data_IF_865960266212
#
_entry.id   IF_865960266212
#
_cell.length_a   1.000
_cell.length_b   1.000
_cell.length_c   1.000
_cell.angle_alpha   90.00
_cell.angle_beta   90.00
_cell.angle_gamma   90.00
#
_symmetry.space_group_name_H-M   'P 1'
#
loop_
_entity.id
_entity.type
_entity.pdbx_description
1 polymer ?
#
# COMPACT_ATOMS: atom_id res chain seq x y z
N UNK A 1 -4.17 -5.22 24.03
CA UNK A 1 -5.40 -4.42 23.51
C UNK A 1 -4.03 -3.53 22.87
N UNK A 2 -3.87 -3.51 21.81
CA UNK A 2 -3.03 -2.27 21.00
C UNK A 2 -3.50 -0.95 20.85
N UNK A 3 -2.28 -0.19 21.04
CA UNK A 3 -2.15 1.67 20.85
C UNK A 3 -2.11 1.53 19.11
N UNK A 4 -2.93 2.48 18.79
CA UNK A 4 -2.21 3.01 17.74
C UNK A 4 -1.08 3.99 17.89
N UNK A 5 0.08 3.55 16.63
CA UNK A 5 1.11 4.28 16.72
C UNK A 5 0.97 5.10 15.48
N UNK A 6 0.87 5.91 15.51
CA UNK A 6 0.94 6.78 14.17
C UNK A 6 2.34 7.48 13.83
N UNK A 7 2.81 6.54 12.37
CA UNK A 7 3.97 6.77 12.16
C UNK A 7 4.07 8.01 11.06
N UNK A 8 4.60 8.66 11.04
CA UNK A 8 5.34 9.80 10.30
C UNK A 8 5.83 9.79 9.10
N UNK A 9 5.28 10.38 8.07
CA UNK A 9 6.20 10.09 6.78
C UNK A 9 7.56 10.99 6.80
N UNK A 10 8.66 10.51 6.51
CA UNK A 10 10.11 10.76 5.94
C UNK A 10 10.84 9.67 5.49
N UNK A 11 11.52 10.17 4.47
CA UNK A 11 12.32 9.77 3.26
C UNK A 11 13.73 9.50 4.09
N UNK A 12 14.65 8.41 3.42
CA UNK A 12 15.33 8.13 4.27
C UNK A 12 16.29 8.63 3.80
N UNK A 13 17.40 9.42 4.34
CA UNK A 13 18.85 9.62 4.25
C UNK A 13 19.77 8.63 4.86
N UNK A 14 20.92 8.07 4.13
CA UNK A 14 21.73 7.30 4.12
C UNK A 14 22.85 7.90 4.79
N UNK A 15 23.51 7.94 5.91
CA UNK A 15 24.65 7.39 6.28
C UNK A 15 25.08 6.92 7.97
N UNK A 16 25.89 6.21 8.10
CA UNK A 16 26.05 5.30 8.98
C UNK A 16 27.43 5.89 9.79
N UNK A 17 27.42 5.68 11.00
CA UNK A 17 28.57 5.07 12.09
C UNK A 17 28.39 5.02 13.78
N UNK A 18 29.21 3.71 13.91
CA UNK A 18 29.59 3.85 15.21
C UNK A 18 29.23 2.62 16.54
N UNK A 19 29.27 1.54 16.55
CA UNK A 19 30.81 1.03 17.41
C UNK A 19 30.76 -0.42 17.75
N UNK A 20 32.10 -0.86 17.31
CA UNK A 20 32.68 -1.72 17.90
C UNK A 20 32.56 -3.29 17.99
N UNK A 21 33.68 -4.29 18.10
CA UNK A 21 35.30 -4.81 17.96
C UNK A 21 35.18 -5.86 17.31
N UNK A 22 35.95 -5.99 16.28
CA UNK A 22 37.91 -6.26 16.24
C UNK A 22 38.40 -6.58 15.07
N UNK A 23 39.39 -6.11 14.50
CA UNK A 23 40.32 -6.32 14.20
C UNK A 23 40.40 -7.57 12.67
N UNK A 24 41.34 -6.51 11.87
CA UNK A 24 42.79 -6.93 11.21
C UNK A 24 43.01 -5.67 9.94
N UNK A 25 44.08 -4.96 10.13
CA UNK A 25 44.36 -4.68 9.36
C UNK A 25 45.91 -5.54 9.08
N UNK A 26 46.71 -5.89 7.56
CA UNK A 26 47.43 -4.50 7.33
C UNK A 26 47.65 -4.27 5.47
N UNK A 27 47.80 -2.81 5.71
CA UNK A 27 48.71 -2.00 4.59
C UNK A 27 48.65 -2.13 3.24
N UNK A 28 48.20 -0.94 2.72
CA UNK A 28 49.30 0.20 1.98
C UNK A 28 49.19 -0.31 0.26
N UNK A 29 48.84 0.59 -0.74
CA UNK A 29 50.16 1.36 -1.44
C UNK A 29 49.27 2.14 -2.72
N UNK A 30 50.25 3.25 -2.72
CA UNK A 30 49.75 4.98 -3.19
C UNK A 30 49.67 4.58 -4.74
N UNK A 31 48.36 5.71 -5.28
CA UNK A 31 49.29 6.55 -6.46
C UNK A 31 49.55 5.69 -7.84
N UNK A 32 49.07 6.13 -8.91
CA UNK A 32 49.48 6.91 -9.97
C UNK A 32 48.39 7.45 -10.88
N UNK A 33 48.19 8.38 -11.48
CA UNK A 33 47.94 8.64 -12.97
C UNK A 33 48.90 8.34 -14.25
N UNK A 34 48.09 8.46 -15.31
CA UNK A 34 48.20 8.73 -16.20
C UNK A 34 47.75 8.59 -17.42
N UNK A 35 46.97 9.20 -18.33
CA UNK A 35 46.78 9.10 -20.05
C UNK A 35 47.79 9.94 -20.81
N UNK A 36 47.99 10.32 -22.07
CA UNK A 36 47.51 9.19 -23.18
C UNK A 36 48.19 9.39 -24.03
N UNK A 37 48.38 8.83 -25.66
CA UNK A 37 48.30 9.74 -26.55
C UNK A 37 47.73 8.93 -27.26
N UNK A 38 47.10 10.23 -28.72
CA UNK A 38 46.33 9.70 -30.12
C UNK A 38 47.48 9.63 -31.09
N UNK A 39 46.82 8.94 -32.39
CA UNK A 39 47.71 9.34 -34.17
C UNK A 39 46.15 9.28 -34.76
N UNK A 40 45.75 9.90 -35.31
CA UNK A 40 45.66 10.55 -36.71
C UNK A 40 45.90 9.53 -37.87
N UNK A 41 45.41 9.25 -39.04
CA UNK A 41 45.46 9.79 -40.48
C UNK A 41 44.32 9.17 -41.43
N UNK A 42 43.76 10.25 -41.77
CA UNK A 42 43.00 9.77 -43.45
C UNK A 42 43.88 8.79 -44.59
N UNK A 43 42.76 8.34 -45.71
CA UNK A 43 43.11 8.27 -46.84
C UNK A 43 41.51 7.86 -47.65
N UNK A 44 41.29 8.89 -48.28
CA UNK A 44 39.99 8.95 -49.47
C UNK A 44 40.49 7.88 -50.36
N UNK A 45 39.27 7.12 -51.15
CA UNK A 45 38.99 7.24 -52.08
C UNK A 45 37.73 6.32 -52.90
N UNK A 46 36.44 6.74 -53.65
CA UNK A 46 35.94 6.90 -54.92
C UNK A 46 35.07 5.50 -55.11
N UNK A 47 34.31 6.21 -55.35
CA UNK A 47 32.73 5.79 -56.17
C UNK A 47 32.73 4.38 -57.07
N UNK A 48 31.56 3.38 -56.54
CA UNK A 48 31.02 2.82 -57.32
C UNK A 48 29.43 2.74 -57.04
N UNK A 49 28.64 3.24 -58.48
CA UNK A 49 27.24 3.36 -58.49
C UNK A 49 26.36 2.00 -58.91
N UNK A 50 25.75 1.97 -58.07
CA UNK A 50 24.30 0.84 -58.40
C UNK A 50 23.12 0.83 -58.04
N UNK A 51 22.19 1.53 -58.39
CA UNK A 51 20.63 1.97 -57.88
C UNK A 51 20.09 0.74 -57.91
N UNK A 52 19.34 0.31 -56.81
CA UNK A 52 18.36 -0.65 -56.53
C UNK A 52 17.49 0.03 -54.98
N UNK A 53 16.19 0.03 -56.06
CA UNK A 53 15.10 0.09 -55.02
C UNK A 53 14.74 0.77 -53.68
N UNK A 54 13.78 2.10 -53.97
CA UNK A 54 13.35 2.83 -52.72
C UNK A 54 12.24 2.18 -52.15
N UNK A 55 11.98 1.03 -50.83
CA UNK A 55 11.37 0.87 -49.84
C UNK A 55 11.05 1.98 -49.16
N UNK A 56 10.21 2.34 -49.12
CA UNK A 56 9.49 3.96 -48.13
C UNK A 56 9.01 2.37 -46.92
N UNK A 57 9.80 2.58 -45.77
CA UNK A 57 9.16 2.07 -44.73
C UNK A 57 8.71 3.65 -43.57
N UNK A 58 8.06 3.63 -43.72
CA UNK A 58 7.07 5.12 -42.83
C UNK A 58 6.70 4.30 -41.45
N UNK A 59 7.82 4.18 -40.26
CA UNK A 59 7.81 3.78 -39.04
C UNK A 59 6.81 5.54 -38.49
N UNK A 60 5.66 4.92 -38.66
CA UNK A 60 4.96 6.16 -37.55
C UNK A 60 3.37 5.46 -37.45
N UNK A 61 3.41 4.37 -36.74
CA UNK A 61 2.44 3.77 -35.36
C UNK A 61 3.26 4.07 -33.78
N UNK A 62 3.08 5.31 -33.43
CA UNK A 62 3.09 5.34 -32.09
C UNK A 62 1.86 4.61 -31.35
N UNK A 63 1.54 3.93 -31.67
CA UNK A 63 0.39 3.59 -31.05
C UNK A 63 -0.30 4.12 -29.19
N UNK A 64 -0.50 5.09 -29.37
CA UNK A 64 -1.34 5.82 -28.23
C UNK A 64 -2.05 4.52 -27.09
N UNK A 65 -2.14 3.71 -26.32
CA UNK A 65 -2.65 3.14 -25.69
C UNK A 65 -3.37 3.80 -25.12
N UNK A 66 -5.13 4.43 -25.84
CA UNK A 66 -6.10 4.41 -24.76
C UNK A 66 -6.26 3.99 -23.72
N UNK A 67 -5.65 4.34 -22.54
CA UNK A 67 -6.80 3.25 -21.29
C UNK A 67 -8.06 3.64 -21.09
N UNK A 68 -8.05 2.61 -21.71
CA UNK A 68 -9.92 2.47 -21.46
C UNK A 68 -10.20 1.37 -19.74
N UNK A 69 -10.36 2.60 -18.85
CA UNK A 69 -10.86 2.92 -17.58
C UNK A 69 -12.55 1.86 -18.02
N UNK A 70 -12.38 0.94 -18.20
CA UNK A 70 -13.52 -0.32 -18.28
C UNK A 70 -13.48 -0.47 -16.75
N UNK A 71 -14.30 0.31 -15.66
CA UNK A 71 -14.99 -0.03 -14.38
C UNK A 71 -15.95 -1.15 -15.07
N UNK A 72 -15.12 -2.24 -14.67
CA UNK A 72 -16.55 -3.55 -14.86
C UNK A 72 -17.73 -2.93 -14.12
N UNK A 73 -18.74 -3.90 -14.76
CA UNK A 73 -20.28 -3.70 -14.50
C UNK A 73 -20.77 -4.81 -12.85
N UNK A 74 -21.30 -4.27 -12.23
CA UNK A 74 -21.73 -4.86 -10.96
C UNK A 74 -21.94 -6.25 -10.85
N UNK A 75 -22.16 -7.00 -12.47
CA UNK A 75 -22.41 -8.12 -12.72
C UNK A 75 -20.89 -9.17 -13.10
N UNK A 76 -20.30 -8.49 -13.69
CA UNK A 76 -18.99 -9.15 -14.19
C UNK A 76 -18.15 -9.60 -13.27
N UNK A 77 -17.99 -11.09 -13.60
CA UNK A 77 -17.42 -11.85 -12.73
C UNK A 77 -15.88 -11.86 -13.53
N UNK A 78 -15.13 -11.51 -12.70
CA UNK A 78 -13.54 -11.01 -12.76
C UNK A 78 -12.64 -12.18 -11.54
N UNK A 79 -11.98 -12.60 -13.00
CA UNK A 79 -10.81 -13.48 -12.02
C UNK A 79 -9.46 -12.59 -11.77
N UNK A 80 -9.34 -12.73 -10.24
CA UNK A 80 -8.32 -12.19 -9.58
C UNK A 80 -7.34 -12.84 -9.09
N UNK A 81 -5.95 -12.85 -8.92
CA UNK A 81 -5.20 -13.45 -8.51
C UNK A 81 -5.17 -12.37 -6.65
N UNK A 82 -5.15 -13.74 -5.93
CA UNK A 82 -5.46 -13.38 -4.41
C UNK A 82 -3.83 -13.56 -3.69
N UNK A 83 -3.82 -12.91 -2.48
CA UNK A 83 -2.49 -12.56 -1.61
C UNK A 83 -3.65 -12.61 -0.30
N UNK A 84 -3.08 -13.80 0.21
CA UNK A 84 -3.80 -13.87 1.51
C UNK A 84 -2.77 -13.71 2.59
N UNK A 85 -2.77 -12.34 3.50
CA UNK A 85 -2.08 -11.48 4.15
C UNK A 85 -3.11 -11.74 5.84
N UNK A 86 -1.97 -12.06 7.30
CA UNK A 86 -2.69 -11.50 8.18
C UNK A 86 -3.15 -10.04 8.46
N UNK A 87 -3.32 -9.44 7.33
CA UNK A 87 -3.20 -7.94 7.58
C UNK A 87 -4.71 -7.64 6.63
N UNK A 88 -5.17 -6.15 7.08
CA UNK A 88 -6.63 -6.01 5.59
C UNK A 88 -6.14 -5.19 5.31
N UNK A 89 -6.21 -4.74 3.73
CA UNK A 89 -6.11 -3.56 2.70
C UNK A 89 -7.54 -2.97 2.71
N UNK A 90 -7.94 -0.87 3.03
CA UNK A 90 -8.47 -0.33 2.81
C UNK A 90 -8.64 0.19 1.49
N UNK A 91 -9.81 0.31 0.96
CA UNK A 91 -9.44 1.31 -0.13
C UNK A 91 -8.84 2.56 0.07
N UNK A 92 -7.91 3.17 -0.75
CA UNK A 92 -7.20 3.95 -0.47
C UNK A 92 -6.01 4.61 0.28
N UNK A 93 -5.87 3.05 1.02
CA UNK A 93 -4.65 3.07 1.83
C UNK A 93 -3.60 2.23 1.00
N UNK A 94 -2.36 2.72 1.35
CA UNK A 94 -0.91 2.29 1.03
C UNK A 94 -0.27 1.02 1.67
N UNK A 95 -0.28 -0.07 1.01
CA UNK A 95 0.62 -1.30 1.54
C UNK A 95 1.85 -1.50 0.54
N UNK A 96 2.98 -1.17 1.70
CA UNK A 96 4.67 -2.09 1.38
C UNK A 96 4.36 -3.38 1.26
N UNK A 97 4.74 -3.80 0.23
CA UNK A 97 5.27 -5.46 0.41
C UNK A 97 6.41 -5.47 -0.09
N UNK A 98 7.13 -6.53 0.64
CA UNK A 98 8.40 -7.57 0.15
C UNK A 98 7.82 -8.95 -0.09
N UNK A 99 8.09 -9.23 -1.92
CA UNK A 99 7.43 -10.80 -2.21
C UNK A 99 8.91 -11.17 -1.92
N UNK A 100 9.33 -12.10 -1.35
CA UNK A 100 10.07 -13.38 -1.58
C UNK A 100 9.58 -14.61 -2.04
N UNK A 101 8.40 -15.34 -1.34
CA UNK A 101 7.79 -16.38 -1.21
C UNK A 101 7.97 -16.68 -2.57
N UNK A 102 8.94 -17.92 -3.63
CA UNK A 102 8.26 -18.19 -4.79
C UNK A 102 6.86 -18.03 -5.71
N UNK A 103 5.96 -18.42 -5.20
CA UNK A 103 4.91 -18.93 -5.57
C UNK A 103 4.05 -16.98 -5.73
N UNK A 104 4.35 -16.16 -4.83
CA UNK A 104 4.21 -14.26 -5.37
C UNK A 104 5.13 -14.08 -6.84
N UNK A 105 6.20 -14.56 -6.56
CA UNK A 105 7.45 -13.99 -7.43
C UNK A 105 6.42 -14.53 -8.70
N UNK A 106 5.95 -15.80 -9.10
CA UNK A 106 5.62 -16.40 -10.33
C UNK A 106 4.20 -15.07 -10.97
N UNK A 107 3.69 -14.74 -9.30
CA UNK A 107 2.43 -14.72 -9.54
C UNK A 107 2.96 -12.85 -10.07
N UNK A 108 4.00 -11.93 -9.85
CA UNK A 108 4.55 -10.62 -9.79
C UNK A 108 4.78 -10.89 -11.09
N UNK A 109 5.13 -12.02 -11.93
CA UNK A 109 5.88 -12.13 -13.13
C UNK A 109 4.55 -12.15 -14.14
N UNK A 110 3.13 -12.73 -14.07
CA UNK A 110 2.07 -12.41 -14.58
C UNK A 110 1.33 -11.21 -14.22
N UNK A 111 1.62 -10.83 -13.40
CA UNK A 111 0.87 -9.01 -12.83
C UNK A 111 1.76 -8.12 -13.62
N UNK A 112 2.83 -8.20 -14.30
CA UNK A 112 3.75 -7.16 -14.88
C UNK A 112 3.22 -7.16 -16.45
N UNK A 113 2.85 -7.95 -16.87
CA UNK A 113 2.34 -8.15 -18.12
C UNK A 113 0.72 -7.92 -18.13
N UNK A 114 -0.18 -7.85 -17.19
CA UNK A 114 -1.40 -7.37 -17.33
C UNK A 114 -1.86 -6.09 -16.92
N UNK A 115 -2.53 -5.84 -15.97
CA UNK A 115 -2.99 -4.76 -14.90
C UNK A 115 -2.31 -4.06 -13.90
N UNK A 116 -1.45 -4.84 -13.29
CA UNK A 116 -0.97 -4.97 -12.45
C UNK A 116 -1.62 -4.74 -10.76
N UNK A 117 -3.02 -5.23 -10.81
CA UNK A 117 -3.71 -5.66 -10.12
C UNK A 117 -4.13 -7.19 -9.34
N UNK A 118 -3.87 -7.21 -7.87
CA UNK A 118 -4.41 -8.55 -7.74
C UNK A 118 -5.47 -7.91 -5.99
N UNK A 119 -5.87 -9.02 -5.55
CA UNK A 119 -7.07 -9.26 -4.45
C UNK A 119 -6.05 -9.38 -3.07
N UNK A 120 -6.05 -8.50 -1.95
CA UNK A 120 -5.49 -8.50 -1.18
C UNK A 120 -7.04 -9.17 0.10
N UNK A 121 -6.65 -10.45 0.53
CA UNK A 121 -7.68 -10.99 1.52
C UNK A 121 -7.05 -11.27 2.69
N UNK A 122 -7.99 -11.07 3.93
CA UNK A 122 -7.44 -11.33 5.19
C UNK A 122 -7.33 -12.80 5.25
N UNK A 123 -6.48 -13.55 5.71
CA UNK A 123 -6.45 -14.97 6.67
C UNK A 123 -5.20 -15.17 7.69
N UNK A 124 -5.87 -15.64 8.39
CA UNK A 124 -5.55 -16.02 9.49
C UNK A 124 -5.03 -17.57 10.00
N UNK A 125 -4.56 -17.89 11.04
CA UNK A 125 -4.82 -19.53 11.16
C UNK A 125 -5.99 -20.08 11.92
N UNK A 126 -6.83 -18.94 12.26
CA UNK A 126 -7.98 -19.71 13.15
C UNK A 126 -9.18 -19.47 12.48
N UNK A 127 -9.11 -18.70 11.73
CA UNK A 127 -10.68 -18.11 11.49
C UNK A 127 -10.32 -18.47 9.63
N UNK A 128 -9.05 -18.77 8.71
CA UNK A 128 -9.07 -19.20 7.83
C UNK A 128 -8.75 -17.68 6.43
N UNK A 129 -9.41 -17.86 5.59
CA UNK A 129 -9.15 -16.84 4.56
C UNK A 129 -11.01 -16.11 4.32
N UNK A 130 -10.61 -14.71 4.80
CA UNK A 130 -11.83 -14.11 4.60
C UNK A 130 -12.58 -14.42 3.31
N UNK A 131 -14.35 -13.96 3.10
CA UNK A 131 -14.37 -13.86 1.61
C UNK A 131 -14.69 -12.65 1.35
N UNK A 132 -14.32 -11.29 2.17
CA UNK A 132 -14.27 -9.94 1.28
C UNK A 132 -12.74 -9.76 1.61
N UNK A 133 -11.91 -8.79 0.63
CA UNK A 133 -11.18 -8.28 0.03
C UNK A 133 -10.98 -6.94 -0.24
N UNK A 134 -9.74 -6.69 -0.70
CA UNK A 134 -9.80 -5.23 -1.64
C UNK A 134 -8.39 -5.64 -2.52
N UNK A 135 -8.61 -4.77 -3.54
CA UNK A 135 -7.92 -4.63 -4.75
C UNK A 135 -6.74 -3.75 -4.57
N UNK A 136 -5.32 -4.40 -4.53
CA UNK A 136 -3.99 -3.90 -4.38
C UNK A 136 -3.40 -3.28 -6.09
N UNK A 137 -3.33 -2.40 -6.26
CA UNK A 137 -3.29 -1.69 -7.37
C UNK A 137 -1.47 -1.40 -7.69
N UNK A 138 -0.40 -2.17 -7.99
CA UNK A 138 0.67 -1.85 -7.57
C UNK A 138 0.86 0.25 -8.34
N UNK A 139 1.70 0.67 -7.55
CA UNK A 139 1.77 1.38 -7.89
C UNK A 139 3.49 2.36 -8.09
N UNK A 140 4.11 1.19 -7.23
CA UNK A 140 6.07 1.70 -7.46
C UNK A 140 6.33 -0.35 -6.99
N UNK A 141 7.25 -0.29 -8.34
CA UNK A 141 8.01 -1.91 -8.27
C UNK A 141 9.51 -1.88 -8.31
N UNK A 142 9.89 -2.53 -7.67
CA UNK A 142 11.44 -2.53 -7.72
C UNK A 142 11.79 -4.19 -7.56
N UNK A 143 12.44 -4.21 -8.79
CA UNK A 143 12.91 -6.26 -8.77
C UNK A 143 14.34 -6.21 -8.52
N UNK A 144 14.76 -6.92 -7.40
CA UNK A 144 15.93 -7.26 -6.60
C UNK A 144 16.81 -8.41 -6.97
N UNK A 145 17.73 -8.62 -6.87
CA UNK A 145 18.93 -9.28 -7.88
C UNK A 145 19.04 -10.71 -7.70
N UNK A 146 17.53 -11.38 -6.39
CA UNK A 146 17.24 -13.01 -6.78
C UNK A 146 15.94 -12.92 -6.90
N UNK A 147 15.49 -11.88 -7.95
CA UNK A 147 14.02 -11.91 -8.40
C UNK A 147 13.17 -11.73 -7.39
N UNK A 148 13.81 -11.61 -6.08
CA UNK A 148 12.42 -10.74 -4.80
C UNK A 148 12.04 -9.57 -5.75
N UNK A 149 10.92 -9.04 -5.02
CA UNK A 149 10.50 -7.43 -5.53
C UNK A 149 9.70 -6.90 -4.07
N UNK A 150 10.41 -5.40 -3.30
CA UNK A 150 10.09 -4.89 -3.21
C UNK A 150 8.41 -3.78 -3.64
N UNK A 151 7.58 -4.18 -3.51
CA UNK A 151 6.49 -3.26 -4.27
C UNK A 151 5.76 -2.04 -3.15
N UNK A 152 5.33 -1.26 -3.31
CA UNK A 152 4.37 -0.32 -2.84
C UNK A 152 2.83 -0.42 -3.63
N UNK A 153 1.68 -0.73 -2.93
CA UNK A 153 0.67 -0.85 -3.46
C UNK A 153 -0.68 0.02 -3.04
N UNK A 154 -1.74 0.53 -4.10
CA UNK A 154 -2.67 1.26 -3.05
C UNK A 154 -3.56 0.63 -3.02
N UNK A 155 -4.81 0.34 -2.19
CA UNK A 155 -6.52 0.08 -2.36
C UNK A 155 -6.94 0.64 -3.13
N UNK A 156 -7.71 -0.24 -3.44
CA UNK A 156 -8.66 0.33 -4.65
C UNK A 156 -10.26 -0.06 -4.37
N UNK A 157 -10.72 -0.63 -5.00
CA UNK A 157 -12.14 -1.23 -4.44
C UNK A 157 -12.49 -2.38 -3.82
N UNK A 158 -13.59 -2.53 -3.15
CA UNK A 158 -13.52 -4.07 -2.29
C UNK A 158 -14.27 -4.79 -3.49
N UNK A 159 -13.76 -6.05 -3.05
CA UNK A 159 -14.68 -7.39 -3.78
C UNK A 159 -14.81 -8.27 -2.94
N UNK A 160 -16.27 -9.60 -2.90
CA UNK A 160 -16.39 -10.71 -2.86
C UNK A 160 -15.94 -11.88 -3.73
N UNK A 161 -15.11 -12.76 -2.63
CA UNK A 161 -15.11 -13.95 -3.02
C UNK A 161 -16.30 -14.83 -3.64
N UNK A 162 -16.63 -15.03 -5.19
CA UNK A 162 -17.43 -15.69 -5.05
C UNK A 162 -17.37 -17.30 -5.43
N UNK A 163 -16.16 -17.84 -6.17
CA UNK A 163 -15.91 -19.00 -6.45
C UNK A 163 -14.23 -19.00 -6.36
N UNK A 164 -13.36 -20.17 -6.02
CA UNK A 164 -12.16 -20.63 -5.53
C UNK A 164 -11.88 -21.26 -7.55
N UNK A 165 -11.11 -20.80 -8.32
CA UNK A 165 -10.99 -21.36 -9.84
C UNK A 165 -9.02 -22.06 -9.35
N UNK A 166 -8.44 -21.37 -9.36
CA UNK A 166 -7.26 -22.04 -8.85
C UNK A 166 -6.56 -21.38 -7.43
N UNK A 167 -5.42 -22.73 -6.74
CA UNK A 167 -4.72 -23.01 -5.70
C UNK A 167 -3.90 -23.05 -5.67
N UNK A 168 -2.99 -23.32 -6.95
CA UNK A 168 -1.50 -23.72 -7.01
C UNK A 168 -0.91 -22.88 -8.22
N UNK A 169 0.27 -22.30 -8.85
CA UNK A 169 0.85 -22.20 -7.39
C UNK A 169 0.74 -21.06 -6.31
N UNK A 170 -0.31 -20.09 -6.88
CA UNK A 170 -1.12 -19.15 -6.16
C UNK A 170 -2.38 -19.20 -5.81
N UNK A 171 -3.00 -18.23 -4.93
CA UNK A 171 -4.95 -18.39 -5.29
C UNK A 171 -4.89 -17.59 -6.40
N UNK A 172 -6.71 -18.09 -7.54
CA UNK A 172 -7.16 -17.23 -8.12
C UNK A 172 -8.47 -17.77 -7.89
N UNK A 173 -9.13 -16.65 -7.87
CA UNK A 173 -10.88 -16.42 -7.57
C UNK A 173 -11.48 -15.52 -8.66
N UNK A 174 -12.83 -16.38 -9.01
CA UNK A 174 -14.03 -15.30 -9.38
C UNK A 174 -14.18 -14.69 -8.12
N UNK A 175 -14.15 -13.12 -8.19
CA UNK A 175 -14.79 -11.98 -7.59
C UNK A 175 -16.21 -11.14 -8.13
N UNK A 176 -16.59 -10.50 -7.00
CA UNK A 176 -17.75 -9.53 -7.70
C UNK A 176 -17.55 -8.46 -6.81
N UNK A 177 -17.47 -6.95 -7.40
CA UNK A 177 -17.54 -5.74 -6.55
C UNK A 177 -18.12 -5.67 -5.88
N UNK A 178 -17.64 -5.30 -4.56
CA UNK A 178 -18.65 -4.45 -3.57
C UNK A 178 -18.67 -3.30 -3.22
N UNK A 179 -20.05 -2.45 -3.50
CA UNK A 179 -20.31 -1.09 -3.73
C UNK A 179 -21.28 -1.21 -1.95
N UNK A 180 -20.68 -0.02 -1.71
CA UNK A 180 -22.06 0.29 0.16
C UNK A 180 -23.32 0.47 -0.88
N UNK A 181 -24.01 0.02 -0.30
CA UNK A 181 -25.59 0.52 -0.35
C UNK A 181 -25.49 1.78 0.04
N UNK A 182 -26.89 2.67 -0.52
CA UNK A 182 -26.95 4.11 0.70
C UNK A 182 -27.24 4.33 1.83
N UNK A 183 -26.62 4.72 2.40
CA UNK A 183 -27.74 4.80 3.78
C UNK A 183 -28.84 5.48 4.15
N UNK A 184 -29.76 5.02 5.02
CA UNK A 184 -30.90 5.28 5.20
C UNK A 184 -31.12 7.10 5.21
N UNK A 185 -31.78 7.02 6.18
CA UNK A 185 -32.32 8.46 6.43
C UNK A 185 -31.20 8.95 8.00
N UNK A 186 -30.50 8.54 7.72
CA UNK A 186 -29.44 8.90 8.71
C UNK A 186 -28.25 9.96 8.09
N UNK A 187 -27.72 10.89 8.65
CA UNK A 187 -26.56 12.49 8.43
C UNK A 187 -25.49 11.63 8.76
N UNK A 188 -24.68 10.99 7.77
CA UNK A 188 -23.65 10.83 7.19
C UNK A 188 -22.74 11.48 7.74
N UNK A 189 -22.68 12.43 7.17
CA UNK A 189 -21.86 13.84 7.25
C UNK A 189 -21.81 14.26 8.70
N UNK A 190 -22.65 14.36 9.10
CA UNK A 190 -22.52 14.61 10.67
C UNK A 190 -21.85 13.47 11.27
N UNK A 191 -22.15 11.75 11.13
CA UNK A 191 -21.76 11.00 11.72
C UNK A 191 -19.91 10.89 11.43
N UNK A 192 -19.46 11.62 10.32
CA UNK A 192 -18.26 11.54 9.87
C UNK A 192 -17.79 12.81 10.25
N UNK A 193 -18.25 13.87 10.78
CA UNK A 193 -17.93 14.49 11.78
C UNK A 193 -17.05 14.65 13.16
N UNK A 194 -18.30 13.95 13.83
CA UNK A 194 -18.34 12.89 15.16
C UNK A 194 -17.46 11.93 15.55
N UNK A 195 -16.80 11.16 14.07
CA UNK A 195 -15.85 10.08 14.44
C UNK A 195 -14.58 10.72 14.11
N UNK A 196 -14.40 12.12 13.10
CA UNK A 196 -12.78 12.68 13.47
C UNK A 196 -12.68 13.57 14.82
N UNK A 197 -13.88 14.11 15.22
CA UNK A 197 -13.29 14.78 16.62
C UNK A 197 -12.75 13.39 17.45
N UNK A 198 -13.26 12.66 17.58
CA UNK A 198 -13.34 11.44 18.62
C UNK A 198 -11.63 10.94 18.26
N UNK A 199 -11.57 10.81 17.01
CA UNK A 199 -10.10 10.46 16.49
C UNK A 199 -9.08 11.74 16.81
N UNK A 200 -9.28 12.81 16.45
CA UNK A 200 -8.63 13.72 16.79
C UNK A 200 -8.24 14.04 18.31
N UNK A 201 -9.56 13.59 19.43
CA UNK A 201 -8.64 13.24 20.74
C UNK A 201 -8.06 12.00 21.26
N UNK A 202 -8.47 10.91 20.37
CA UNK A 202 -7.30 9.78 20.35
C UNK A 202 -5.92 10.60 20.37
N UNK A 203 -5.71 10.97 19.16
CA UNK A 203 -4.71 11.35 18.95
C UNK A 203 -3.46 12.24 19.44
N UNK A 204 -4.37 13.12 20.28
CA UNK A 204 -4.13 14.62 21.13
C UNK A 204 -3.67 13.21 22.79
N UNK A 205 -4.55 12.66 23.13
CA UNK A 205 -4.35 11.77 24.42
C UNK A 205 -2.96 10.51 24.21
N UNK A 206 -2.88 10.04 23.09
CA UNK A 206 -1.70 9.39 22.73
C UNK A 206 -0.55 9.89 22.44
N UNK A 207 -0.50 10.94 21.78
CA UNK A 207 0.88 12.18 21.89
C UNK A 207 0.88 12.91 22.95
N UNK A 208 0.13 12.93 23.67
CA UNK A 208 0.28 13.42 25.32
C UNK A 208 1.12 12.23 26.35
N UNK A 209 0.32 10.91 26.02
CA UNK A 209 0.79 9.99 26.65
C UNK A 209 2.37 9.42 26.29
N UNK A 210 2.63 9.85 25.20
CA UNK A 210 4.19 9.43 24.52
C UNK A 210 5.30 10.63 24.44
N UNK A 211 4.45 12.00 25.39
CA UNK A 211 5.62 12.93 24.88
C UNK A 211 5.89 13.59 24.25
N UNK A 212 4.99 13.19 23.10
CA UNK A 212 5.06 13.93 21.90
C UNK A 212 4.94 15.36 21.48
N UNK A 213 5.37 16.28 21.26
CA UNK A 213 4.30 17.61 21.02
C UNK A 213 3.13 18.01 20.76
N UNK A 214 2.69 18.11 21.27
CA UNK A 214 0.95 19.02 20.68
C UNK A 214 0.90 19.08 19.48
N UNK A 215 0.60 18.82 18.23
CA UNK A 215 0.49 19.47 16.86
C UNK A 215 -0.77 19.40 16.86
N UNK A 216 -1.45 20.64 16.86
CA UNK A 216 -2.57 21.01 16.04
C UNK A 216 -2.86 19.46 15.44
N UNK A 217 -4.09 18.72 15.46
CA UNK A 217 -4.28 18.21 14.60
C UNK A 217 -5.05 18.31 13.56
N UNK A 218 -4.60 18.32 12.09
CA UNK A 218 -5.04 18.84 11.12
C UNK A 218 -6.13 18.06 11.24
N UNK A 219 -7.40 19.03 9.77
CA UNK A 219 -8.04 18.58 9.30
C UNK A 219 -7.69 16.90 8.53
N UNK A 220 -8.49 15.99 9.28
CA UNK A 220 -7.93 14.78 9.05
C UNK A 220 -9.08 14.20 7.82
N UNK A 221 -10.13 14.92 7.80
CA UNK A 221 -10.66 13.85 6.68
C UNK A 221 -10.25 14.80 5.30
N UNK A 222 -9.69 16.07 5.52
CA UNK A 222 -9.00 16.14 4.10
C UNK A 222 -9.81 16.45 2.48
N UNK A 223 -10.74 17.25 3.26
CA UNK A 223 -12.20 17.09 2.12
C UNK A 223 -12.45 15.60 1.59
N UNK A 224 -12.24 14.67 2.10
CA UNK A 224 -12.64 13.11 2.26
C UNK A 224 -14.37 12.98 2.13
N UNK A 225 -15.15 12.99 1.27
CA UNK A 225 -16.48 12.20 1.60
C UNK A 225 -16.58 11.17 2.64
N UNK A 226 -17.89 10.88 3.37
CA UNK A 226 -18.03 9.72 4.54
C UNK A 226 -17.49 8.45 4.03
N UNK A 227 -18.04 8.08 2.78
CA UNK A 227 -17.23 6.90 2.88
C UNK A 227 -15.56 6.74 2.39
N UNK A 228 -15.23 7.58 1.88
CA UNK A 228 -13.71 6.72 1.49
C UNK A 228 -13.35 7.61 3.35
N UNK A 229 -13.84 8.49 4.02
CA UNK A 229 -13.31 8.88 5.54
C UNK A 229 -13.31 7.50 6.04
N UNK A 230 -14.30 7.00 6.22
CA UNK A 230 -14.86 5.37 6.91
C UNK A 230 -13.56 4.31 6.81
N UNK A 231 -13.16 4.01 5.39
CA UNK A 231 -11.99 3.77 5.11
C UNK A 231 -11.00 3.78 5.91
N UNK A 232 -10.82 5.29 5.50
CA UNK A 232 -9.45 5.72 6.07
C UNK A 232 -9.36 5.75 7.94
N UNK A 233 -10.26 5.67 8.40
CA UNK A 233 -10.65 5.57 10.09
C UNK A 233 -10.10 4.02 10.00
N UNK A 234 -11.32 3.36 9.45
CA UNK A 234 -10.91 1.62 9.71
C UNK A 234 -9.57 1.31 9.53
N UNK A 235 -8.75 1.74 8.38
CA UNK A 235 -6.84 1.53 8.07
C UNK A 235 -6.23 1.26 9.21
N UNK A 236 -6.67 2.61 10.31
CA UNK A 236 -5.71 3.50 11.37
C UNK A 236 -6.25 2.46 12.75
N UNK A 237 -6.79 1.47 12.74
CA UNK A 237 -6.99 0.31 14.09
C UNK A 237 -5.93 -0.75 14.09
N UNK A 238 -4.95 -0.57 13.99
CA UNK A 238 -3.26 -1.27 14.39
C UNK A 238 -3.61 -2.69 15.28
N UNK A 239 -2.90 -3.27 15.05
CA UNK A 239 -3.51 -4.58 15.59
C UNK A 239 -4.71 -5.40 15.78
N UNK A 240 -5.57 -4.43 15.27
CA UNK A 240 -6.87 -5.26 15.48
C UNK A 240 -7.63 -5.94 14.16
N UNK A 241 -6.83 -6.58 13.41
CA UNK A 241 -7.10 -6.92 12.06
C UNK A 241 -8.48 -7.89 11.71
N UNK A 242 -9.00 -8.30 12.84
CA UNK A 242 -10.53 -9.24 13.04
C UNK A 242 -11.43 -7.68 12.45
N UNK A 243 -11.14 -6.26 13.60
CA UNK A 243 -12.05 -6.07 13.55
C UNK A 243 -11.80 -5.07 12.38
N UNK A 244 -10.59 -4.53 12.12
CA UNK A 244 -10.77 -4.06 10.34
C UNK A 244 -11.45 -4.66 9.53
N UNK A 245 -11.36 -6.24 9.70
CA UNK A 245 -11.79 -7.40 8.91
C UNK A 245 -13.48 -6.83 8.68
N UNK A 246 -13.87 -7.03 9.88
CA UNK A 246 -15.55 -6.89 9.92
C UNK A 246 -16.08 -5.37 9.84
N UNK A 247 -14.94 -3.85 9.65
CA UNK A 247 -15.33 -2.57 9.33
C UNK A 247 -15.07 -2.54 7.43
N UNK A 248 -14.28 -3.56 6.92
CA UNK A 248 -14.02 -3.60 5.21
C UNK A 248 -15.30 -4.74 4.82
N UNK A 249 -16.06 -5.26 5.64
CA UNK A 249 -17.55 -6.22 5.28
C UNK A 249 -18.46 -5.50 5.82
N UNK A 250 -18.81 -4.16 6.06
CA UNK A 250 -20.08 -3.67 6.13
C UNK A 250 -20.00 -2.93 5.01
N UNK A 251 -21.02 -2.74 4.57
CA UNK A 251 -21.83 -2.29 3.57
C UNK A 251 -22.77 -1.31 3.24
N UNK A 252 -22.43 -0.30 4.51
CA UNK A 252 -23.52 0.86 5.02
C UNK A 252 -22.67 1.72 5.58
N UNK A 253 -22.11 2.79 5.15
CA UNK A 253 -21.06 3.58 5.66
C UNK A 253 -21.79 4.25 6.76
N UNK A 254 -22.50 4.86 7.33
CA UNK A 254 -23.30 5.11 8.52
C UNK A 254 -23.19 3.84 9.80
N UNK A 255 -23.45 2.51 9.03
CA UNK A 255 -23.23 1.87 9.68
C UNK A 255 -21.16 1.76 10.67
N UNK A 256 -20.66 1.43 9.54
CA UNK A 256 -19.55 1.87 9.56
C UNK A 256 -18.82 3.11 10.22
N UNK A 257 -19.05 3.96 9.97
CA UNK A 257 -18.61 5.21 11.07
C UNK A 257 -19.38 5.06 12.34
N UNK A 258 -20.48 4.58 12.94
CA UNK A 258 -20.80 4.12 14.24
C UNK A 258 -19.99 3.29 14.87
N UNK A 259 -19.44 2.14 14.37
CA UNK A 259 -19.16 1.19 14.64
C UNK A 259 -17.32 2.08 15.37
N UNK A 260 -16.82 2.37 14.57
CA UNK A 260 -15.82 3.12 14.22
C UNK A 260 -16.06 4.40 15.82
N UNK A 261 -17.20 4.84 15.58
CA UNK A 261 -17.17 6.29 16.59
C UNK A 261 -16.69 4.92 18.04
N UNK A 262 -17.63 4.55 18.00
CA UNK A 262 -17.70 3.15 19.64
C UNK A 262 -16.22 2.73 20.16
N UNK A 263 -15.91 2.13 18.96
CA UNK A 263 -14.30 1.82 18.61
C UNK A 263 -12.92 2.75 19.38
N UNK A 264 -13.50 4.33 18.65
CA UNK A 264 -12.94 5.14 19.11
C UNK A 264 -12.93 5.64 20.77
N UNK A 265 -14.20 5.89 20.75
CA UNK A 265 -14.89 6.03 22.13
C UNK A 265 -14.04 5.46 23.80
N UNK A 266 -14.17 4.05 23.22
CA UNK A 266 -13.44 3.09 23.92
C UNK A 266 -12.17 2.93 23.83
N UNK A 267 -11.47 3.07 22.83
CA UNK A 267 -10.10 3.51 23.09
C UNK A 267 -9.53 4.92 23.87
N UNK A 268 -10.31 5.66 23.58
CA UNK A 268 -10.29 7.06 24.19
C UNK A 268 -10.45 7.32 25.84
N UNK A 269 -11.59 6.11 26.31
CA UNK A 269 -11.78 6.14 27.65
C UNK A 269 -10.92 5.13 28.18
N UNK A 270 -9.91 4.61 28.04
CA UNK A 270 -8.70 3.30 27.95
C UNK A 270 -7.62 4.25 28.57
N UNK A 271 -7.34 5.57 26.97
CA UNK A 271 -6.15 5.98 27.27
C UNK A 271 -6.63 7.25 28.38
N UNK A 272 -7.78 7.79 28.46
CA UNK A 272 -7.82 8.69 29.75
C UNK A 272 -7.58 8.28 31.12
N UNK A 273 -7.99 6.64 31.18
CA UNK A 273 -7.72 5.98 32.67
C UNK A 273 -6.12 5.97 32.75
N UNK A 274 -5.53 5.71 31.71
CA UNK A 274 -3.89 5.36 31.64
C UNK A 274 -3.12 7.12 31.59
N UNK A 275 -3.74 8.11 30.97
CA UNK A 275 -2.89 9.05 31.51
C UNK A 275 -3.31 9.84 33.08
N UNK A 276 -4.18 9.33 33.45
CA UNK A 276 -4.40 9.60 35.04
C UNK A 276 -3.53 8.76 35.97
N UNK A 277 -3.56 7.46 35.84
CA UNK A 277 -2.69 6.70 36.46
C UNK A 277 -1.08 7.28 36.24
N UNK A 278 -0.68 8.23 34.79
CA UNK A 278 0.28 8.83 34.52
C UNK A 278 0.79 9.35 35.51
N UNK A 279 -0.13 10.66 35.26
CA UNK A 279 -0.16 12.25 36.55
C UNK A 279 -0.03 11.88 37.81
N UNK A 280 -0.70 10.56 38.58
CA UNK A 280 -0.69 10.09 39.90
C UNK A 280 0.92 9.49 40.05
N UNK A 281 1.25 8.94 39.77
CA UNK A 281 2.64 7.83 39.19
C UNK A 281 3.54 8.22 38.31
N UNK A 282 4.41 9.62 38.79
CA UNK A 282 5.38 10.33 37.85
C UNK A 282 6.69 9.41 37.91
N UNK A 283 6.72 8.74 36.71
CA UNK A 283 8.30 7.86 36.38
C UNK A 283 9.39 8.54 37.09
N UNK A 284 10.01 8.27 37.90
CA UNK A 284 11.20 9.32 38.78
C UNK A 284 12.45 8.79 37.80
#
# INVERSE_FOLDING_TARGET
>A
MALPQLISAHKPSLNPNTSALSSLNPNNLNFFSKSPPSIDSLVRRRRHKRRTASLKCSASSFSEKHHNTNHPKSGDVVELPLFPLPLVLFPGAILPLQIFEFRYRIMMHTLLHTDLRFGVIYSDAVSGTAEVGCVGEIVKHERLVDDRFFLICKGQERFRVTNLVRTKPYLVAEVTWLEDRPSGEEDVDALASEVETYMKDVIRLSNRLNGKPEKEAQDLRRNLFPTPFSFFVGSTFEGAPREQQALLELEDTATRLKREKETLRNTLNYLSAASAVKDVFPSS
#
